data_IF_108178290687
#
_entry.id   IF_108178290687
#
_cell.length_a   1.000
_cell.length_b   1.000
_cell.length_c   1.000
_cell.angle_alpha   90.00
_cell.angle_beta   90.00
_cell.angle_gamma   90.00
#
_symmetry.space_group_name_H-M   'P 1'
#
loop_
_entity.id
_entity.type
_entity.pdbx_description
1 polymer ?
#
# COMPACT_ATOMS: atom_id res chain seq x y z
N UNK A 1 -12.02 44.21 16.09
CA UNK A 1 -13.50 43.85 15.85
C UNK A 1 -14.51 44.44 15.35
N UNK A 2 -14.56 46.01 15.07
CA UNK A 2 -15.46 47.08 14.51
C UNK A 2 -14.61 47.24 12.83
N UNK A 3 -13.46 46.28 12.26
CA UNK A 3 -13.05 46.48 10.90
C UNK A 3 -12.70 47.67 10.15
N UNK A 4 -12.32 48.67 10.90
CA UNK A 4 -11.41 49.99 10.97
C UNK A 4 -10.74 50.07 10.61
N UNK A 5 -9.63 49.07 10.81
CA UNK A 5 -8.28 49.06 10.48
C UNK A 5 -8.15 47.92 9.03
N UNK A 6 -6.85 48.29 7.96
CA UNK A 6 -6.96 47.54 7.12
C UNK A 6 -5.74 45.85 7.66
N UNK A 7 -5.58 45.30 7.09
CA UNK A 7 -5.08 43.96 7.36
C UNK A 7 -3.21 44.05 7.16
N UNK A 8 -2.87 43.67 7.85
CA UNK A 8 -1.42 43.85 8.56
C UNK A 8 -1.08 45.34 9.54
N UNK A 9 -1.86 46.38 9.11
CA UNK A 9 -1.54 47.40 9.85
C UNK A 9 -1.63 47.64 11.71
N UNK A 10 -2.68 46.48 12.21
CA UNK A 10 -2.42 45.90 13.61
C UNK A 10 -2.22 45.00 14.03
N UNK A 11 -1.64 44.64 15.30
CA UNK A 11 -1.82 43.32 15.69
C UNK A 11 -2.11 43.13 17.42
N UNK A 12 -2.72 42.64 17.87
CA UNK A 12 -2.70 42.34 19.65
C UNK A 12 -1.35 41.85 19.75
N UNK A 13 -0.84 41.95 20.88
CA UNK A 13 0.48 41.40 21.19
C UNK A 13 0.23 41.03 22.87
N UNK A 14 0.58 39.96 23.54
CA UNK A 14 1.01 39.98 24.79
C UNK A 14 2.17 40.68 25.10
N UNK A 15 2.09 41.19 26.68
CA UNK A 15 3.18 41.93 26.94
C UNK A 15 4.01 40.89 27.88
N UNK A 16 5.16 40.55 27.52
CA UNK A 16 5.95 39.10 28.14
C UNK A 16 7.06 39.82 28.52
N UNK A 17 8.32 39.48 27.98
CA UNK A 17 9.57 40.13 27.78
C UNK A 17 10.19 39.87 26.67
N UNK A 18 10.45 40.75 25.76
CA UNK A 18 11.33 41.19 24.23
C UNK A 18 12.82 40.70 24.56
N UNK A 19 13.35 40.42 26.03
CA UNK A 19 14.75 40.41 25.72
C UNK A 19 14.81 38.32 26.26
N UNK A 20 13.25 37.65 26.18
CA UNK A 20 13.54 36.39 26.34
C UNK A 20 14.86 35.66 25.71
N UNK A 21 14.96 34.41 26.32
CA UNK A 21 15.66 33.77 25.49
C UNK A 21 15.13 32.73 24.58
N UNK A 22 13.25 32.68 24.82
CA UNK A 22 12.52 32.20 24.12
C UNK A 22 11.85 33.09 22.88
N UNK A 23 11.92 33.01 21.87
CA UNK A 23 11.55 33.68 20.98
C UNK A 23 9.70 33.58 21.24
N UNK A 24 9.47 32.61 21.37
CA UNK A 24 7.80 32.86 21.76
C UNK A 24 7.50 33.38 23.00
N UNK A 25 8.39 34.04 23.69
CA UNK A 25 8.04 35.00 25.20
C UNK A 25 8.38 36.52 24.62
N UNK A 26 8.35 36.69 23.66
CA UNK A 26 9.34 38.00 22.94
C UNK A 26 7.81 38.91 22.28
N UNK A 27 6.64 39.47 23.20
CA UNK A 27 5.77 40.06 23.06
C UNK A 27 5.27 39.07 21.86
N UNK A 28 4.29 38.02 22.08
CA UNK A 28 3.91 37.00 20.75
C UNK A 28 2.59 38.12 20.46
N UNK A 29 2.33 37.81 18.73
CA UNK A 29 1.46 38.57 18.37
C UNK A 29 -0.16 37.18 18.65
N UNK A 30 -0.96 38.08 19.34
CA UNK A 30 -2.34 37.02 19.43
C UNK A 30 -3.62 36.96 18.91
N UNK A 31 -3.79 38.68 18.09
CA UNK A 31 -4.60 38.36 16.84
C UNK A 31 -3.77 39.60 15.41
N UNK A 32 -4.68 38.85 14.74
CA UNK A 32 -4.31 39.87 13.75
C UNK A 32 -4.91 40.29 12.85
N UNK A 33 -5.62 41.41 11.83
CA UNK A 33 -6.40 41.59 10.97
C UNK A 33 -6.46 40.91 9.83
N UNK A 34 -7.52 40.44 9.50
CA UNK A 34 -7.32 39.08 8.36
C UNK A 34 -9.10 39.39 7.41
N UNK A 35 -9.50 40.05 6.88
CA UNK A 35 -10.28 40.35 6.38
C UNK A 35 -11.44 39.39 5.33
N UNK A 36 -10.83 37.90 5.45
CA UNK A 36 -11.13 36.96 4.98
C UNK A 36 -12.63 36.17 5.70
N UNK A 37 -13.33 35.29 4.79
CA UNK A 37 -14.69 34.79 5.67
C UNK A 37 -14.18 33.36 5.94
N UNK A 38 -14.82 33.17 7.04
CA UNK A 38 -14.62 31.64 7.96
C UNK A 38 -15.13 30.89 7.46
N UNK A 39 -14.77 29.51 7.10
CA UNK A 39 -15.96 28.19 6.69
C UNK A 39 -16.99 28.09 7.96
N UNK A 40 -16.70 28.49 9.27
CA UNK A 40 -17.61 27.86 10.12
C UNK A 40 -18.52 29.53 10.45
N UNK A 41 -17.94 30.92 10.32
CA UNK A 41 -18.39 31.85 10.86
C UNK A 41 -18.65 33.05 9.90
N UNK A 42 -18.37 32.76 8.47
CA UNK A 42 -18.63 33.99 7.35
C UNK A 42 -17.77 34.62 7.81
N UNK A 43 -18.06 35.93 7.68
CA UNK A 43 -17.60 37.40 7.90
C UNK A 43 -17.98 37.69 8.86
N UNK A 44 -18.31 37.69 10.32
CA UNK A 44 -18.94 37.81 11.41
C UNK A 44 -17.38 38.72 11.93
N UNK A 45 -15.98 38.14 11.51
CA UNK A 45 -15.02 38.50 12.39
C UNK A 45 -13.93 39.03 11.32
N UNK A 46 -13.41 39.95 11.55
CA UNK A 46 -12.39 40.57 10.70
C UNK A 46 -10.89 40.32 11.41
N UNK A 47 -11.18 39.95 12.54
CA UNK A 47 -9.55 39.61 13.34
C UNK A 47 -9.78 38.49 13.27
N UNK A 48 -8.61 37.41 13.77
CA UNK A 48 -7.76 36.11 13.97
C UNK A 48 -7.48 36.24 14.89
N UNK A 49 -7.52 34.86 16.26
CA UNK A 49 -6.37 34.83 16.91
C UNK A 49 -5.43 33.82 16.07
N UNK A 50 -4.05 33.96 17.10
CA UNK A 50 -3.18 32.80 16.65
C UNK A 50 -2.75 31.81 17.00
N UNK A 51 -2.18 30.84 16.21
CA UNK A 51 -2.21 29.25 17.01
C UNK A 51 -2.03 29.36 18.41
N UNK A 52 -1.03 30.06 18.97
CA UNK A 52 -0.11 29.85 20.64
C UNK A 52 -1.60 30.25 21.12
N UNK A 53 -2.16 31.85 21.49
CA UNK A 53 -3.36 32.28 22.18
C UNK A 53 -4.26 31.29 21.74
N UNK A 54 -5.03 30.41 20.43
CA UNK A 54 -5.97 29.97 20.58
C UNK A 54 -6.38 28.29 21.32
N UNK A 55 -4.77 27.79 20.77
CA UNK A 55 -5.26 26.34 21.66
C UNK A 55 -5.24 26.15 23.61
N UNK A 56 -4.20 26.74 23.59
CA UNK A 56 -4.67 26.56 25.15
C UNK A 56 -5.36 27.00 25.48
N UNK A 57 -5.89 28.07 25.09
CA UNK A 57 -7.48 28.44 25.63
C UNK A 57 -8.64 27.74 25.10
N UNK A 58 -8.43 27.40 24.14
CA UNK A 58 -9.25 26.15 23.51
C UNK A 58 -9.33 24.67 24.27
N UNK A 59 -8.02 24.20 25.22
CA UNK A 59 -7.58 23.01 25.71
C UNK A 59 -8.27 23.56 26.72
N UNK A 60 -8.41 24.75 28.13
CA UNK A 60 -8.92 24.87 28.94
C UNK A 60 -10.13 24.86 29.01
N UNK A 61 -10.96 25.70 27.88
CA UNK A 61 -12.40 25.56 28.31
C UNK A 61 -13.03 24.08 27.60
N UNK A 62 -12.17 23.21 26.73
CA UNK A 62 -12.71 21.90 26.41
C UNK A 62 -12.26 21.11 28.18
N UNK A 63 -11.68 21.06 28.97
CA UNK A 63 -10.88 20.81 30.43
C UNK A 63 -10.37 19.84 29.75
N UNK A 64 -9.15 19.99 29.06
CA UNK A 64 -8.40 18.60 28.20
C UNK A 64 -7.35 18.38 29.35
N UNK A 65 -7.19 17.17 29.67
CA UNK A 65 -6.23 17.12 30.76
C UNK A 65 -4.69 16.98 30.09
N UNK A 66 -4.56 16.19 29.39
CA UNK A 66 -3.59 16.00 28.41
C UNK A 66 -3.66 16.30 27.18
N UNK A 67 -3.22 17.78 27.13
CA UNK A 67 -2.91 18.25 25.58
C UNK A 67 -1.42 17.56 24.97
N UNK A 68 -1.86 16.50 23.89
CA UNK A 68 -0.41 15.55 23.26
C UNK A 68 -0.48 16.35 21.91
N UNK A 69 1.09 16.83 21.65
CA UNK A 69 1.27 17.43 20.29
C UNK A 69 3.02 16.69 20.24
N UNK A 70 3.16 17.66 18.74
CA UNK A 70 4.85 17.07 18.30
C UNK A 70 5.72 18.11 18.85
N UNK A 71 7.07 17.64 18.77
CA UNK A 71 8.17 18.22 19.37
C UNK A 71 8.52 19.67 19.06
N UNK A 72 7.90 19.94 17.70
CA UNK A 72 7.87 21.09 16.74
C UNK A 72 7.81 22.71 17.36
N UNK A 73 6.69 21.71 18.66
CA UNK A 73 5.70 23.11 19.68
C UNK A 73 5.99 22.77 21.35
N UNK A 74 7.46 22.00 21.43
CA UNK A 74 8.53 22.05 22.62
C UNK A 74 8.32 23.61 23.47
N UNK A 75 8.92 24.27 22.55
CA UNK A 75 9.33 25.98 22.43
C UNK A 75 7.91 26.59 22.69
N UNK A 76 7.11 26.13 22.69
CA UNK A 76 5.60 26.91 22.48
C UNK A 76 5.37 26.67 23.98
N UNK A 77 5.27 25.72 24.83
CA UNK A 77 4.87 25.38 25.72
C UNK A 77 5.47 26.36 27.37
N UNK A 78 6.41 27.20 26.81
CA UNK A 78 6.04 28.18 28.34
C UNK A 78 5.22 29.66 27.87
N UNK A 79 5.01 29.74 26.18
CA UNK A 79 3.65 30.89 26.44
C UNK A 79 2.45 30.33 26.60
N UNK A 80 2.27 28.30 26.26
CA UNK A 80 1.16 28.26 26.57
C UNK A 80 0.59 28.05 28.10
N UNK A 81 1.57 27.58 28.99
CA UNK A 81 1.43 27.55 30.09
C UNK A 81 0.98 29.40 30.49
N UNK A 82 1.92 30.46 30.40
CA UNK A 82 2.04 31.55 30.90
C UNK A 82 0.69 32.64 30.21
N UNK A 83 -0.01 31.71 29.30
CA UNK A 83 -1.15 32.33 28.57
C UNK A 83 -2.63 31.68 29.74
N UNK A 84 -2.37 30.33 30.10
CA UNK A 84 -3.16 30.06 30.94
C UNK A 84 -3.29 30.27 32.58
N UNK A 85 -2.12 30.75 33.48
CA UNK A 85 -1.90 30.80 34.14
C UNK A 85 -2.20 32.79 34.37
N UNK A 86 -2.10 33.41 33.29
CA UNK A 86 -2.71 34.59 33.10
C UNK A 86 -4.03 35.46 32.86
N UNK A 87 -4.60 34.41 32.84
CA UNK A 87 -5.84 34.13 32.34
C UNK A 87 -6.58 33.68 33.38
N UNK A 88 -6.15 33.29 34.40
CA UNK A 88 -6.61 32.03 35.61
C UNK A 88 -7.72 31.29 35.61
N UNK A 89 -7.17 30.54 34.15
CA UNK A 89 -8.08 29.51 33.56
C UNK A 89 -7.61 28.28 33.80
N UNK A 90 -8.29 27.23 33.29
CA UNK A 90 -8.01 25.53 33.74
C UNK A 90 -6.88 25.58 33.03
N UNK A 91 -5.92 24.74 34.19
CA UNK A 91 -4.21 24.66 33.29
C UNK A 91 -4.44 23.08 33.06
N UNK A 92 -4.57 23.21 31.10
CA UNK A 92 -4.34 21.86 31.01
C UNK A 92 -2.41 21.13 31.23
N UNK A 93 -2.17 20.31 30.48
CA UNK A 93 -0.87 20.23 30.37
C UNK A 93 -0.42 19.43 28.84
N UNK A 94 0.29 20.60 28.49
CA UNK A 94 1.02 20.20 27.59
C UNK A 94 1.97 19.19 27.58
N UNK A 95 2.45 17.91 26.67
CA UNK A 95 3.11 16.81 26.34
C UNK A 95 3.72 16.49 24.73
N UNK A 96 4.80 16.64 24.76
CA UNK A 96 5.18 16.37 23.27
C UNK A 96 5.62 15.49 23.12
N UNK A 97 5.36 14.78 21.66
CA UNK A 97 6.35 13.59 21.14
C UNK A 97 6.89 13.61 20.23
N UNK A 98 7.71 12.63 19.74
CA UNK A 98 8.39 12.84 18.17
C UNK A 98 7.73 12.89 17.09
N UNK A 99 7.42 13.32 16.25
CA UNK A 99 6.93 13.04 14.97
C UNK A 99 6.72 11.67 14.17
N UNK A 100 5.75 10.88 13.69
CA UNK A 100 6.48 9.76 12.53
C UNK A 100 7.15 10.52 11.52
N UNK A 101 8.18 10.05 11.26
CA UNK A 101 8.91 10.09 9.77
C UNK A 101 8.87 8.68 8.63
N UNK A 102 8.38 8.50 7.94
CA UNK A 102 8.64 7.09 7.46
C UNK A 102 9.69 7.18 5.90
N UNK A 103 10.76 5.72 5.81
CA UNK A 103 11.27 6.10 4.96
C UNK A 103 10.69 6.10 3.31
N UNK A 104 10.90 6.12 2.22
CA UNK A 104 10.85 6.65 0.84
C UNK A 104 9.13 7.16 0.59
N UNK A 105 9.04 8.39 1.77
CA UNK A 105 7.84 8.97 1.80
C UNK A 105 8.49 10.34 2.39
N UNK A 106 7.51 11.06 2.00
CA UNK A 106 7.20 12.55 2.48
C UNK A 106 6.00 12.82 3.61
N UNK A 107 6.63 13.44 4.89
CA UNK A 107 5.11 13.84 5.60
C UNK A 107 4.66 15.10 5.43
N UNK A 108 5.34 16.18 4.66
CA UNK A 108 5.09 17.48 4.76
C UNK A 108 3.73 18.03 3.54
N UNK A 109 2.91 18.35 4.49
CA UNK A 109 1.74 18.58 3.53
C UNK A 109 1.76 19.81 2.48
N UNK A 110 2.98 20.45 2.76
CA UNK A 110 3.36 21.75 1.37
C UNK A 110 3.93 20.45 0.29
N UNK A 111 4.71 19.52 0.34
CA UNK A 111 5.12 18.80 -0.72
C UNK A 111 3.99 17.98 -1.23
N UNK A 112 3.17 17.35 -0.42
CA UNK A 112 2.26 16.10 -0.54
C UNK A 112 1.16 16.73 -1.31
N UNK A 113 0.92 18.11 -1.49
CA UNK A 113 0.01 19.03 -2.24
C UNK A 113 0.77 19.81 -3.30
N UNK A 114 2.38 19.61 -3.74
CA UNK A 114 2.63 20.16 -4.52
C UNK A 114 2.57 18.54 -5.72
N UNK A 115 3.33 17.49 -5.17
CA UNK A 115 2.90 16.00 -5.33
C UNK A 115 1.30 15.95 -6.25
N UNK A 116 0.42 16.27 -5.55
CA UNK A 116 -0.91 16.27 -6.34
C UNK A 116 -1.36 17.25 -7.17
N UNK A 117 -0.92 18.72 -7.02
CA UNK A 117 -1.12 19.80 -8.16
C UNK A 117 -0.53 19.69 -9.16
N UNK A 118 0.88 18.90 -8.95
CA UNK A 118 1.96 19.11 -10.18
C UNK A 118 1.78 17.39 -10.90
N UNK A 119 0.58 16.50 -10.72
CA UNK A 119 -0.03 15.42 -11.21
C UNK A 119 0.56 14.28 -11.41
N UNK A 120 2.04 14.45 -10.06
CA UNK A 120 2.78 13.39 -9.47
C UNK A 120 2.33 11.97 -9.36
N UNK A 121 1.06 12.33 -8.87
CA UNK A 121 0.11 11.38 -8.53
C UNK A 121 -1.28 11.45 -8.59
N UNK A 122 -2.14 10.94 -8.82
CA UNK A 122 -3.90 10.90 -9.25
C UNK A 122 -4.75 11.81 -8.42
N UNK A 123 -4.13 12.30 -6.99
CA UNK A 123 -4.93 12.70 -6.10
C UNK A 123 -4.56 12.80 -4.31
N UNK A 124 -5.18 13.39 -3.31
CA UNK A 124 -5.00 12.99 -2.00
C UNK A 124 -5.21 11.44 -1.73
N UNK A 125 -5.85 10.41 -2.47
CA UNK A 125 -6.53 9.00 -2.21
C UNK A 125 -5.81 8.03 -3.27
N UNK A 126 -4.24 8.54 -3.85
CA UNK A 126 -3.58 7.81 -4.49
C UNK A 126 -3.33 6.78 -3.74
N UNK A 127 -2.61 5.28 -4.04
CA UNK A 127 -1.98 4.49 -2.95
C UNK A 127 -0.79 4.86 -2.93
N UNK A 128 0.13 5.62 -3.69
CA UNK A 128 1.41 5.37 -3.26
C UNK A 128 1.52 7.02 -2.47
N UNK A 129 -0.09 7.70 -2.23
CA UNK A 129 0.28 8.33 -1.14
C UNK A 129 0.62 7.98 0.48
N UNK A 130 1.39 8.82 1.59
CA UNK A 130 1.33 8.44 3.07
C UNK A 130 -0.39 8.65 3.53
N UNK A 131 -1.25 9.15 2.90
CA UNK A 131 -2.30 10.09 3.51
C UNK A 131 -3.48 8.48 4.13
N UNK A 132 -3.95 8.64 5.07
CA UNK A 132 -5.01 7.64 5.28
C UNK A 132 -5.92 7.59 4.04
N UNK A 133 -6.69 8.11 3.12
CA UNK A 133 -7.57 8.09 2.10
C UNK A 133 -6.47 6.69 1.19
N UNK A 134 -4.80 7.24 1.27
CA UNK A 134 -4.21 6.52 0.06
C UNK A 134 -3.66 4.70 0.48
N UNK A 135 -4.11 5.21 1.82
CA UNK A 135 -3.76 3.62 2.57
C UNK A 135 -5.13 2.77 2.52
N UNK A 136 -5.94 3.44 2.68
CA UNK A 136 -7.19 2.57 2.49
C UNK A 136 -7.30 2.36 0.83
N UNK A 137 -7.20 3.27 -0.03
CA UNK A 137 -7.61 2.79 -1.07
C UNK A 137 -6.60 1.85 -1.87
N UNK A 138 -5.25 1.85 -0.98
CA UNK A 138 -4.73 0.86 -1.31
C UNK A 138 -4.69 -0.70 -0.78
N UNK A 139 -5.26 -1.03 0.01
CA UNK A 139 -5.82 -1.80 0.74
C UNK A 139 -5.46 -1.91 2.13
N UNK A 140 -4.83 -1.05 2.54
CA UNK A 140 -4.66 -1.06 4.11
C UNK A 140 -5.62 -0.85 4.86
N UNK A 141 -5.45 -1.76 5.87
CA UNK A 141 -6.58 -2.33 7.13
C UNK A 141 -6.24 -1.41 7.98
N UNK A 142 -7.31 -0.83 8.91
CA UNK A 142 -7.11 0.19 10.52
C UNK A 142 -6.78 -0.64 11.03
N UNK A 143 -6.99 -2.13 11.59
CA UNK A 143 -5.86 -3.03 12.47
C UNK A 143 -4.57 -2.82 12.02
N UNK A 144 -4.13 -3.29 10.67
CA UNK A 144 -2.54 -3.04 10.55
C UNK A 144 -1.70 -1.61 10.56
N UNK A 145 -2.11 -0.64 10.64
CA UNK A 145 -2.09 0.56 10.34
C UNK A 145 -1.85 1.16 12.43
N UNK A 146 -3.10 0.45 13.63
CA UNK A 146 -2.78 -0.16 14.79
C UNK A 146 -1.59 -0.18 15.17
N UNK A 147 -1.88 -1.45 15.09
CA UNK A 147 -0.70 -2.77 15.08
C UNK A 147 0.79 -1.68 14.75
N UNK A 148 1.00 -1.62 13.94
CA UNK A 148 2.05 -0.60 13.54
C UNK A 148 2.51 0.81 14.17
N UNK A 149 1.51 1.20 15.08
CA UNK A 149 1.89 2.57 15.70
C UNK A 149 1.97 2.22 17.09
N UNK A 150 1.63 1.05 17.73
CA UNK A 150 1.70 0.42 18.84
C UNK A 150 3.01 -0.44 18.68
N UNK A 151 3.76 -1.17 17.87
CA UNK A 151 4.99 -1.34 17.87
C UNK A 151 5.63 -0.36 17.51
N UNK A 152 5.72 0.44 16.89
CA UNK A 152 6.86 1.85 16.71
C UNK A 152 6.80 2.64 18.06
N UNK A 153 5.81 2.71 18.60
CA UNK A 153 6.08 3.01 20.36
C UNK A 153 5.83 4.88 20.31
N UNK A 154 5.54 5.63 21.20
CA UNK A 154 5.68 7.06 21.12
C UNK A 154 7.20 7.00 22.19
N UNK A 155 7.68 8.10 21.48
CA UNK A 155 8.85 8.53 21.92
C UNK A 155 9.52 10.11 21.90
N UNK A 156 10.36 10.75 22.35
CA UNK A 156 10.72 12.29 22.43
C UNK A 156 11.98 12.51 21.80
N UNK A 157 12.29 11.27 20.76
CA UNK A 157 13.41 11.35 20.08
C UNK A 157 13.12 11.25 18.40
N UNK A 158 13.67 12.24 17.44
CA UNK A 158 13.08 11.91 16.46
C UNK A 158 13.99 10.71 15.70
N UNK A 159 13.35 9.79 15.42
CA UNK A 159 13.54 8.87 14.22
C UNK A 159 12.98 8.26 12.75
N UNK A 160 12.92 8.15 12.19
CA UNK A 160 12.59 7.59 10.89
C UNK A 160 12.25 6.21 10.75
N UNK A 161 11.25 5.73 11.04
CA UNK A 161 10.78 4.29 10.76
C UNK A 161 11.21 3.62 9.34
N UNK A 162 11.41 2.42 9.22
CA UNK A 162 11.42 1.80 8.07
C UNK A 162 9.89 1.67 7.61
N UNK A 163 9.46 1.85 6.35
CA UNK A 163 8.47 1.59 5.60
C UNK A 163 7.99 0.09 5.75
N UNK A 164 9.13 -0.81 5.65
CA UNK A 164 8.98 -2.31 5.56
C UNK A 164 8.03 -2.75 6.84
N UNK A 165 8.42 -1.95 8.14
CA UNK A 165 7.97 -2.42 9.52
C UNK A 165 6.03 -2.22 9.31
N UNK A 166 5.93 -1.12 8.64
CA UNK A 166 3.91 -0.85 8.00
C UNK A 166 3.73 -1.97 7.27
N UNK A 167 4.52 -2.80 6.16
CA UNK A 167 4.01 -3.34 5.61
C UNK A 167 3.92 -5.30 5.98
N UNK A 168 4.96 -5.35 7.07
CA UNK A 168 5.50 -6.36 7.69
C UNK A 168 3.64 -6.46 8.66
N UNK A 169 3.34 -5.19 9.68
CA UNK A 169 2.35 -5.29 10.04
C UNK A 169 1.07 -5.75 9.26
N UNK A 170 1.12 -5.11 8.00
CA UNK A 170 0.12 -5.42 6.90
C UNK A 170 -0.31 -7.03 6.53
N UNK A 171 1.01 -7.35 6.49
CA UNK A 171 1.18 -9.21 5.72
C UNK A 171 0.50 -9.50 7.15
N UNK A 172 1.13 -9.48 8.20
CA UNK A 172 0.21 -10.19 9.25
C UNK A 172 -0.93 -10.12 9.76
N UNK A 173 -1.75 -9.15 9.35
CA UNK A 173 -2.76 -9.08 9.28
C UNK A 173 -3.37 -9.82 8.54
N UNK A 174 -3.46 -9.53 6.97
CA UNK A 174 -4.06 -10.07 5.72
C UNK A 174 -3.65 -11.47 6.53
N UNK A 175 -2.27 -12.39 6.28
CA UNK A 175 -2.32 -13.55 6.21
C UNK A 175 -3.30 -14.77 6.77
N UNK A 176 -4.18 -13.67 8.33
CA UNK A 176 -4.97 -14.60 8.83
C UNK A 176 -6.42 -14.11 8.19
N UNK A 177 -6.59 -13.12 7.52
CA UNK A 177 -7.57 -12.64 7.13
C UNK A 177 -8.47 -12.50 5.29
N UNK A 178 -7.51 -12.38 4.72
CA UNK A 178 -7.48 -12.62 3.10
C UNK A 178 -7.36 -14.19 2.64
N UNK A 179 -8.67 -14.39 2.09
CA UNK A 179 -8.67 -15.47 0.91
C UNK A 179 -7.85 -15.29 0.12
N UNK A 180 -7.45 -17.04 0.09
CA UNK A 180 -6.65 -17.01 -0.83
C UNK A 180 -6.87 -17.52 -2.36
N UNK A 181 -6.52 -16.86 -3.48
CA UNK A 181 -6.94 -16.91 -4.99
C UNK A 181 -6.08 -16.95 -5.64
N UNK A 182 -6.63 -17.45 -6.96
CA UNK A 182 -5.62 -17.32 -8.36
C UNK A 182 -5.61 -16.48 -9.12
N UNK A 183 -4.54 -15.99 -9.16
CA UNK A 183 -4.52 -14.86 -10.23
C UNK A 183 -3.64 -14.45 -11.07
N UNK A 184 -3.30 -15.10 -12.37
CA UNK A 184 -2.50 -14.88 -13.40
C UNK A 184 -2.10 -13.49 -14.23
N UNK A 185 -0.65 -12.75 -13.60
CA UNK A 185 -0.13 -11.45 -13.83
C UNK A 185 0.14 -10.86 -15.34
N UNK A 186 0.72 -11.90 -15.53
CA UNK A 186 1.83 -12.08 -16.87
C UNK A 186 1.20 -13.69 -17.82
N UNK A 187 0.10 -13.36 -18.22
CA UNK A 187 -0.47 -15.04 -18.81
C UNK A 187 0.52 -15.64 -19.92
N UNK A 188 0.72 -16.66 -19.75
CA UNK A 188 1.17 -17.57 -20.65
C UNK A 188 -0.20 -18.81 -21.03
N UNK A 189 0.02 -19.12 -21.94
CA UNK A 189 -1.18 -20.22 -22.33
C UNK A 189 -0.26 -21.32 -22.17
N UNK A 190 -1.53 -22.36 -21.91
CA UNK A 190 -1.26 -23.68 -21.72
C UNK A 190 -2.20 -24.73 -22.39
N UNK A 191 -1.88 -25.50 -23.20
CA UNK A 191 -3.14 -26.63 -23.83
C UNK A 191 -2.42 -27.83 -23.29
N UNK A 192 -3.24 -28.55 -22.53
CA UNK A 192 -3.39 -29.83 -22.08
C UNK A 192 -3.55 -30.81 -22.97
N UNK A 193 -3.06 -31.23 -23.84
CA UNK A 193 -3.60 -32.39 -24.85
C UNK A 193 -3.97 -33.37 -24.52
N UNK A 194 -3.89 -34.16 -23.97
CA UNK A 194 -5.15 -35.33 -23.12
C UNK A 194 -6.11 -35.26 -21.78
N UNK A 195 -6.02 -34.12 -21.92
CA UNK A 195 -7.49 -33.46 -21.12
C UNK A 195 -8.67 -33.50 -22.73
N UNK A 196 -10.01 -33.93 -22.52
CA UNK A 196 -10.81 -33.98 -23.45
C UNK A 196 -11.07 -32.41 -23.75
N UNK A 197 -11.53 -32.31 -24.84
CA UNK A 197 -11.89 -31.09 -25.33
C UNK A 197 -13.38 -30.96 -25.02
N UNK A 198 -13.66 -29.62 -24.76
CA UNK A 198 -15.04 -29.19 -24.26
C UNK A 198 -15.68 -29.89 -23.04
N UNK A 199 -14.71 -30.56 -22.19
CA UNK A 199 -15.16 -30.97 -20.81
C UNK A 199 -14.30 -30.18 -19.79
N UNK A 200 -14.89 -29.46 -18.83
CA UNK A 200 -14.89 -28.96 -17.35
C UNK A 200 -15.01 -29.62 -16.47
N UNK A 201 -14.04 -29.52 -15.21
CA UNK A 201 -14.47 -30.09 -13.94
C UNK A 201 -14.40 -29.25 -12.76
N UNK A 202 -14.87 -29.32 -11.51
CA UNK A 202 -14.52 -28.24 -10.30
C UNK A 202 -13.33 -29.19 -9.21
N UNK A 203 -12.51 -28.29 -9.32
CA UNK A 203 -11.33 -28.24 -8.61
C UNK A 203 -11.65 -27.50 -6.95
N UNK A 204 -11.65 -28.47 -6.04
CA UNK A 204 -11.98 -27.98 -4.56
C UNK A 204 -10.55 -27.23 -3.73
N UNK A 205 -10.59 -25.60 -3.43
CA UNK A 205 -9.03 -25.58 -2.98
C UNK A 205 -9.56 -24.30 -1.32
N UNK A 206 -9.09 -24.87 -0.45
CA UNK A 206 -9.10 -23.59 0.72
C UNK A 206 -9.11 -22.87 0.60
N UNK A 207 -9.91 -21.92 1.07
CA UNK A 207 -9.96 -20.65 0.72
C UNK A 207 -8.99 -19.67 1.95
N UNK A 208 -8.27 -20.74 3.26
CA UNK A 208 -7.56 -19.96 3.96
C UNK A 208 -6.66 -21.17 4.79
N UNK A 209 -5.72 -21.36 4.82
CA UNK A 209 -5.44 -22.03 5.84
C UNK A 209 -4.97 -21.65 6.66
N UNK A 210 -5.04 -20.29 7.26
CA UNK A 210 -5.10 -20.18 8.50
C UNK A 210 -6.49 -19.73 9.26
N UNK A 211 -7.11 -19.97 8.98
CA UNK A 211 -8.50 -19.91 9.08
C UNK A 211 -9.90 -21.18 8.71
N UNK A 212 -9.78 -22.00 8.70
CA UNK A 212 -10.49 -23.01 8.38
C UNK A 212 -12.26 -22.62 8.40
N UNK A 213 -12.60 -21.87 9.18
CA UNK A 213 -14.21 -21.42 9.18
C UNK A 213 -14.02 -20.73 7.62
N UNK A 214 -13.35 -20.50 6.87
CA UNK A 214 -13.72 -19.67 6.26
C UNK A 214 -13.76 -20.42 4.78
N UNK A 215 -13.79 -22.03 5.12
CA UNK A 215 -14.44 -22.51 4.09
C UNK A 215 -13.68 -22.82 2.72
N UNK A 216 -14.38 -23.98 1.90
CA UNK A 216 -13.74 -23.93 0.75
C UNK A 216 -14.06 -23.35 -0.52
N UNK A 217 -13.54 -22.91 -1.94
CA UNK A 217 -14.06 -22.58 -2.98
C UNK A 217 -13.92 -23.64 -4.55
N UNK A 218 -14.84 -23.69 -4.88
CA UNK A 218 -14.48 -24.50 -6.41
C UNK A 218 -13.79 -23.46 -7.67
N UNK A 219 -12.62 -24.52 -8.42
CA UNK A 219 -12.00 -23.76 -9.26
C UNK A 219 -12.90 -24.55 -10.22
N UNK A 220 -12.82 -23.81 -11.48
CA UNK A 220 -12.84 -24.76 -12.91
C UNK A 220 -11.74 -25.37 -13.56
N UNK A 221 -11.50 -26.23 -13.90
CA UNK A 221 -10.04 -26.99 -14.76
C UNK A 221 -11.13 -26.91 -15.99
N UNK A 222 -9.75 -27.14 -17.08
CA UNK A 222 -10.27 -27.08 -18.58
C UNK A 222 -9.05 -27.01 -19.17
N UNK A 223 -9.06 -27.70 -20.28
CA UNK A 223 -7.73 -28.23 -21.37
C UNK A 223 -7.10 -27.10 -21.42
N UNK A 224 -6.91 -25.47 -21.34
CA UNK A 224 -6.51 -24.48 -21.54
C UNK A 224 -6.74 -23.74 -20.01
N UNK A 225 -5.01 -23.73 -20.24
CA UNK A 225 -4.92 -22.46 -18.68
C UNK A 225 -4.05 -21.57 -19.03
N UNK A 226 -4.09 -21.14 -17.85
CA UNK A 226 -2.76 -19.76 -18.09
C UNK A 226 -2.28 -20.20 -16.75
N UNK A 227 -0.87 -19.58 -16.86
CA UNK A 227 0.36 -19.92 -16.05
C UNK A 227 0.83 -18.39 -15.77
N UNK A 228 1.59 -18.05 -14.82
CA UNK A 228 2.50 -17.20 -15.10
C UNK A 228 3.66 -17.53 -16.02
N UNK A 229 4.26 -16.23 -17.25
CA UNK A 229 5.41 -16.38 -17.98
C UNK A 229 6.25 -16.78 -16.92
N UNK A 230 6.44 -16.09 -16.15
CA UNK A 230 7.90 -16.46 -15.42
C UNK A 230 7.85 -18.17 -14.36
N UNK A 231 6.26 -18.43 -14.69
CA UNK A 231 6.70 -20.04 -14.43
C UNK A 231 6.92 -21.25 -15.32
N UNK A 232 7.67 -20.63 -16.44
CA UNK A 232 8.23 -21.58 -17.19
C UNK A 232 9.76 -21.00 -18.05
N UNK A 233 10.53 -21.87 -18.27
CA UNK A 233 11.82 -21.09 -18.95
C UNK A 233 12.38 -22.68 -19.45
N UNK A 234 12.83 -22.56 -20.81
CA UNK A 234 13.34 -23.30 -21.61
C UNK A 234 14.53 -23.75 -21.22
N UNK A 235 15.49 -23.18 -20.89
CA UNK A 235 16.82 -23.41 -20.60
C UNK A 235 16.82 -23.00 -19.00
N UNK A 236 15.87 -23.94 -17.49
CA UNK A 236 16.06 -23.85 -16.26
C UNK A 236 17.47 -23.46 -16.10
N UNK A 237 17.53 -22.12 -14.50
CA UNK A 237 18.85 -22.23 -14.22
C UNK A 237 18.79 -23.37 -13.32
N UNK A 238 20.03 -23.60 -12.25
CA UNK A 238 20.06 -24.27 -10.87
C UNK A 238 19.20 -23.97 -10.13
N UNK A 239 18.11 -25.02 -9.42
CA UNK A 239 17.24 -24.66 -8.63
C UNK A 239 15.82 -23.57 -9.03
N UNK A 240 15.49 -23.82 -9.91
CA UNK A 240 14.41 -23.70 -10.55
C UNK A 240 13.19 -25.00 -10.72
N UNK A 241 12.55 -24.58 -10.39
CA UNK A 241 11.52 -25.86 -9.64
C UNK A 241 10.33 -26.09 -10.13
N UNK A 242 9.90 -24.81 -11.31
CA UNK A 242 8.49 -24.85 -12.26
C UNK A 242 8.89 -25.09 -13.29
N UNK A 243 8.12 -24.88 -14.59
CA UNK A 243 8.16 -25.89 -15.79
C UNK A 243 9.20 -26.03 -16.64
N UNK A 244 9.33 -26.69 -17.05
CA UNK A 244 10.63 -26.43 -18.36
C UNK A 244 10.14 -28.06 -19.10
N UNK A 245 10.85 -27.48 -20.80
CA UNK A 245 10.64 -29.19 -21.49
C UNK A 245 10.81 -30.46 -21.08
N UNK A 246 10.35 -31.23 -20.63
CA UNK A 246 10.36 -32.44 -20.60
C UNK A 246 9.96 -33.04 -19.01
N UNK A 247 9.57 -31.46 -18.06
CA UNK A 247 9.61 -31.42 -16.72
C UNK A 247 8.14 -31.68 -16.02
N UNK A 248 8.28 -32.38 -15.02
CA UNK A 248 6.41 -32.05 -14.38
C UNK A 248 6.67 -30.86 -13.31
N UNK A 249 5.76 -29.89 -13.64
CA UNK A 249 5.28 -29.03 -12.70
C UNK A 249 3.76 -29.78 -11.80
N UNK A 250 3.60 -29.30 -10.45
CA UNK A 250 2.24 -29.24 -9.82
C UNK A 250 1.45 -27.91 -10.05
N UNK A 251 0.29 -27.93 -10.86
CA UNK A 251 -0.67 -27.14 -11.11
C UNK A 251 -1.57 -27.47 -9.80
N UNK A 252 -1.61 -25.73 -8.77
CA UNK A 252 -1.96 -25.62 -7.37
C UNK A 252 -3.28 -26.67 -7.48
N UNK A 253 -3.62 -27.47 -6.53
CA UNK A 253 -5.05 -28.27 -6.01
C UNK A 253 -5.33 -28.81 -7.32
N UNK A 254 -4.65 -29.14 -8.52
CA UNK A 254 -5.10 -30.03 -9.72
C UNK A 254 -4.08 -31.36 -9.85
N UNK A 255 -3.91 -30.86 -11.07
CA UNK A 255 -2.85 -32.25 -11.60
C UNK A 255 -1.65 -32.24 -11.79
N UNK A 256 -0.37 -32.83 -12.20
CA UNK A 256 1.04 -32.79 -12.19
C UNK A 256 0.35 -32.42 -13.89
N UNK A 257 1.39 -31.68 -14.34
CA UNK A 257 1.54 -31.37 -15.79
C UNK A 257 2.97 -31.23 -16.33
N UNK A 258 3.16 -31.88 -18.11
CA UNK A 258 4.59 -32.03 -18.32
C UNK A 258 4.56 -31.37 -19.68
N UNK A 259 5.77 -30.28 -19.68
CA UNK A 259 5.62 -29.76 -21.19
C UNK A 259 6.27 -30.20 -22.13
N UNK A 260 5.57 -30.88 -23.37
CA UNK A 260 6.13 -31.53 -24.19
C UNK A 260 6.71 -30.50 -25.44
N UNK A 261 6.06 -29.44 -25.64
CA UNK A 261 6.60 -28.73 -26.65
C UNK A 261 5.98 -27.10 -26.51
N UNK A 262 6.83 -25.92 -27.21
CA UNK A 262 7.12 -24.94 -26.73
C UNK A 262 6.76 -24.52 -27.87
N UNK A 263 5.52 -23.72 -27.95
CA UNK A 263 5.24 -22.77 -29.71
C UNK A 263 5.65 -21.44 -29.36
N UNK A 264 6.37 -20.85 -30.42
CA UNK A 264 6.61 -19.47 -30.50
C UNK A 264 6.10 -18.97 -31.35
N UNK A 265 6.20 -17.39 -31.51
CA UNK A 265 5.48 -16.75 -32.24
C UNK A 265 7.06 -16.49 -33.52
N UNK A 266 6.78 -16.27 -34.70
CA UNK A 266 7.84 -16.93 -36.17
C UNK A 266 8.31 -15.67 -35.96
N UNK A 267 7.64 -14.17 -35.69
CA UNK A 267 8.23 -13.17 -36.41
C UNK A 267 9.19 -12.81 -34.99
N UNK A 268 8.69 -12.86 -33.49
CA UNK A 268 9.01 -11.94 -32.48
C UNK A 268 10.28 -13.77 -31.63
N UNK A 269 10.09 -14.37 -31.78
CA UNK A 269 10.35 -15.91 -31.26
C UNK A 269 10.31 -16.04 -29.69
N UNK A 270 8.85 -14.80 -29.32
CA UNK A 270 8.19 -15.14 -28.00
C UNK A 270 7.47 -16.37 -27.67
N UNK A 271 7.90 -17.09 -26.61
CA UNK A 271 6.58 -17.94 -26.48
C UNK A 271 5.22 -18.01 -26.61
N UNK A 272 4.60 -18.28 -27.09
CA UNK A 272 3.20 -17.83 -27.18
C UNK A 272 2.12 -18.79 -26.93
N UNK A 273 2.84 -20.26 -26.52
CA UNK A 273 1.98 -21.27 -25.77
C UNK A 273 2.87 -22.57 -25.56
N UNK A 274 2.28 -23.32 -24.47
CA UNK A 274 3.02 -24.61 -24.25
C UNK A 274 1.89 -25.79 -24.41
N UNK A 275 2.30 -27.00 -25.26
CA UNK A 275 1.95 -27.73 -25.15
C UNK A 275 1.90 -28.95 -24.55
N UNK A 276 1.23 -29.25 -23.10
CA UNK A 276 1.25 -30.18 -22.34
C UNK A 276 0.73 -31.37 -21.94
N UNK A 277 1.19 -32.13 -21.09
CA UNK A 277 0.17 -33.79 -20.83
C UNK A 277 -0.24 -33.61 -19.30
N UNK A 278 -1.39 -33.57 -18.87
CA UNK A 278 -1.55 -34.05 -17.73
C UNK A 278 -1.74 -35.17 -17.25
N UNK A 279 -1.60 -35.61 -15.85
CA UNK A 279 -1.57 -37.10 -15.00
C UNK A 279 -3.01 -37.23 -14.35
N UNK A 280 -3.46 -37.91 -14.66
CA UNK A 280 -4.83 -38.17 -14.63
C UNK A 280 -5.22 -39.05 -12.66
N UNK A 281 -3.77 -39.76 -12.68
CA UNK A 281 -3.72 -40.49 -11.33
C UNK A 281 -3.26 -39.02 -10.09
N UNK A 282 -2.88 -37.90 -10.36
CA UNK A 282 -2.45 -37.14 -9.49
C UNK A 282 -3.41 -36.16 -9.32
N UNK A 283 -4.47 -35.81 -9.05
CA UNK A 283 -5.88 -35.33 -8.35
C UNK A 283 -6.02 -35.13 -7.45
N UNK A 284 -5.64 -33.28 -7.48
CA UNK A 284 -5.30 -32.61 -5.71
C UNK A 284 -3.95 -32.82 -5.50
N UNK A 285 -3.14 -32.61 -6.26
CA UNK A 285 -1.84 -32.67 -6.49
C UNK A 285 -1.00 -33.48 -5.67
N UNK A 286 -1.20 -34.97 -5.59
CA UNK A 286 -0.74 -35.71 -4.61
C UNK A 286 -0.39 -37.06 -5.83
N UNK A 287 0.71 -37.84 -6.19
CA UNK A 287 0.60 -39.13 -6.97
C UNK A 287 0.98 -40.09 -6.16
N UNK A 288 0.18 -41.58 -6.13
CA UNK A 288 0.17 -42.74 -5.19
C UNK A 288 1.58 -43.32 -5.72
N UNK A 289 2.40 -43.00 -6.74
CA UNK A 289 3.49 -43.78 -7.30
C UNK A 289 4.73 -43.24 -6.36
N UNK A 290 4.74 -42.26 -5.33
CA UNK A 290 5.90 -41.50 -5.05
C UNK A 290 6.86 -40.54 -5.59
N UNK A 291 6.19 -40.31 -6.91
CA UNK A 291 6.87 -39.31 -7.44
C UNK A 291 7.29 -37.90 -6.64
N UNK A 292 8.24 -37.22 -6.58
CA UNK A 292 8.60 -35.78 -5.91
C UNK A 292 8.54 -34.90 -6.64
N UNK A 293 6.96 -34.18 -6.85
CA UNK A 293 7.25 -32.72 -7.85
C UNK A 293 7.60 -31.55 -7.60
N UNK A 294 8.82 -31.23 -7.28
CA UNK A 294 9.23 -29.94 -6.24
C UNK A 294 8.16 -28.78 -6.72
N UNK A 295 7.81 -28.08 -7.96
CA UNK A 295 7.40 -26.65 -8.02
C UNK A 295 5.83 -26.46 -8.28
N UNK A 296 5.38 -26.25 -7.78
CA UNK A 296 4.07 -25.80 -7.74
C UNK A 296 3.45 -24.68 -8.35
N UNK A 297 2.66 -24.11 -9.69
CA UNK A 297 2.21 -23.36 -10.22
C UNK A 297 0.59 -23.08 -9.71
N UNK A 298 0.28 -21.80 -9.51
CA UNK A 298 -0.87 -20.89 -9.82
C UNK A 298 -1.41 -20.64 -11.23
N UNK A 299 -2.38 -21.12 -11.34
CA UNK A 299 -3.36 -21.11 -12.71
C UNK A 299 -4.75 -21.05 -12.94
N UNK A 300 -5.05 -20.43 -14.25
CA UNK A 300 -6.44 -19.99 -14.06
C UNK A 300 -6.67 -21.10 -15.34
N UNK A 301 -8.09 -21.28 -15.39
CA UNK A 301 -9.22 -22.11 -16.79
C UNK A 301 -9.11 -20.60 -17.62
N UNK A 302 -8.72 -21.26 -18.66
CA UNK A 302 -8.90 -20.11 -19.77
C UNK A 302 -10.38 -19.86 -20.04
N UNK A 303 -11.17 -20.39 -20.05
CA UNK A 303 -12.52 -20.37 -20.57
C UNK A 303 -13.37 -20.06 -19.60
N UNK A 304 -12.68 -19.74 -18.24
CA UNK A 304 -13.67 -19.32 -17.60
C UNK A 304 -12.69 -17.95 -16.31
N UNK A 305 -11.69 -17.62 -17.32
CA UNK A 305 -10.84 -16.46 -16.77
C UNK A 305 -11.64 -15.29 -16.52
N UNK A 306 -11.63 -13.99 -15.68
CA UNK A 306 -11.89 -13.39 -15.06
C UNK A 306 -10.83 -12.31 -15.62
N UNK A 307 -11.36 -11.42 -17.07
CA UNK A 307 -10.09 -10.26 -17.67
C UNK A 307 -10.29 -9.11 -16.44
N UNK A 308 -9.23 -8.52 -16.09
CA UNK A 308 -8.94 -7.66 -14.95
C UNK A 308 -7.82 -6.52 -15.24
N UNK A 309 -7.44 -5.47 -15.03
CA UNK A 309 -6.44 -4.64 -14.89
C UNK A 309 -6.20 -4.71 -13.44
N UNK A 310 -4.53 -5.12 -13.04
CA UNK A 310 -3.77 -5.06 -11.71
C UNK A 310 -3.05 -3.83 -12.12
N UNK A 311 -3.21 -2.89 -10.76
CA UNK A 311 -1.83 -2.31 -10.55
C UNK A 311 -0.92 -2.43 -9.41
N UNK A 312 0.17 -2.25 -10.13
CA UNK A 312 1.13 -3.23 -9.37
C UNK A 312 1.80 -1.67 -8.68
N UNK A 313 1.66 -1.32 -7.33
CA UNK A 313 2.56 -0.33 -6.98
C UNK A 313 4.20 -0.36 -6.27
N UNK A 314 4.72 0.23 -6.13
CA UNK A 314 5.83 0.25 -5.65
C UNK A 314 6.41 1.59 -4.71
N UNK A 315 7.97 1.66 -3.76
CA UNK A 315 7.88 2.85 -2.94
C UNK A 315 7.77 4.49 -4.06
N UNK A 316 7.02 5.02 -3.69
CA UNK A 316 7.18 6.95 -4.16
C UNK A 316 8.15 7.43 -4.85
N UNK A 317 9.17 7.25 -3.84
CA UNK A 317 11.01 7.66 -4.04
C UNK A 317 11.74 6.46 -4.47
N UNK A 318 12.30 6.74 -4.75
CA UNK A 318 14.06 5.49 -4.89
C UNK A 318 14.96 5.58 -3.86
N UNK A 319 14.74 6.53 -3.18
CA UNK A 319 16.04 6.61 -1.93
C UNK A 319 14.87 6.41 -0.26
N UNK A 320 15.45 5.81 0.28
CA UNK A 320 15.06 5.51 1.79
C UNK A 320 14.83 6.85 2.64
N UNK A 321 15.81 8.31 1.98
CA UNK A 321 15.75 9.42 2.30
C UNK A 321 15.72 10.71 1.02
N UNK A 322 14.24 10.90 0.85
CA UNK A 322 13.58 11.65 -0.46
C UNK A 322 14.59 12.79 -0.27
N UNK A 323 15.16 13.45 1.02
CA UNK A 323 15.77 14.51 0.75
C UNK A 323 17.76 14.49 0.38
N UNK A 324 17.64 12.89 0.46
CA UNK A 324 19.26 12.77 -0.10
C UNK A 324 19.36 13.34 -1.46
N UNK A 325 20.00 14.25 -1.89
CA UNK A 325 20.08 15.04 -3.11
C UNK A 325 21.62 15.91 -3.41
N UNK A 326 21.47 15.79 -4.49
CA UNK A 326 22.89 17.11 -4.84
C UNK A 326 22.64 18.39 -4.34
N UNK A 327 23.86 19.04 -4.14
CA UNK A 327 23.38 20.52 -4.04
C UNK A 327 22.36 20.74 -5.24
N UNK A 328 21.64 21.86 -5.06
CA UNK A 328 20.30 22.51 -5.56
C UNK A 328 19.33 21.26 -6.34
N UNK A 329 19.52 20.40 -5.99
CA UNK A 329 18.60 19.12 -6.35
C UNK A 329 17.00 19.32 -5.44
N UNK A 330 16.33 18.56 -6.17
CA UNK A 330 14.81 19.01 -6.04
C UNK A 330 13.74 17.48 -5.13
N UNK A 331 13.43 17.18 -4.26
CA UNK A 331 13.35 15.95 -3.72
C UNK A 331 11.93 15.00 -4.75
N UNK A 332 11.62 15.85 -6.31
CA UNK A 332 10.86 15.25 -7.14
C UNK A 332 12.20 14.08 -7.71
N UNK A 333 13.39 15.23 -7.59
CA UNK A 333 14.22 14.01 -8.53
C UNK A 333 14.57 12.80 -8.17
N UNK A 334 14.37 12.69 -6.89
CA UNK A 334 13.97 11.53 -6.29
C UNK A 334 12.81 10.13 -6.42
N UNK A 335 12.24 10.69 -6.89
CA UNK A 335 11.13 9.85 -7.73
C UNK A 335 11.01 8.78 -8.40
N UNK A 336 10.25 7.59 -7.99
CA UNK A 336 10.39 6.51 -8.36
C UNK A 336 9.15 6.16 -10.27
N UNK A 337 9.97 6.20 -11.18
CA UNK A 337 9.32 5.91 -12.35
C UNK A 337 8.25 4.96 -12.23
N UNK A 338 8.85 4.19 -11.75
CA UNK A 338 8.29 2.61 -11.97
C UNK A 338 7.23 2.53 -10.19
N UNK A 339 6.90 3.20 -9.43
CA UNK A 339 5.88 3.53 -8.53
C UNK A 339 4.36 3.00 -8.35
N UNK A 340 4.21 2.82 -10.16
CA UNK A 340 3.51 2.31 -10.45
C UNK A 340 3.34 1.51 -11.52
N UNK A 341 2.70 0.14 -11.79
CA UNK A 341 2.62 -0.78 -13.48
C UNK A 341 1.07 -0.95 -13.41
N UNK A 342 0.73 -0.53 -14.36
CA UNK A 342 -1.03 -1.20 -14.80
C UNK A 342 -0.46 -2.42 -15.78
N UNK A 343 -0.80 -3.36 -15.02
CA UNK A 343 -0.28 -4.92 -16.13
C UNK A 343 -2.06 -5.30 -16.68
N UNK A 344 -3.00 -4.66 -17.82
CA UNK A 344 -3.64 -5.15 -18.17
C UNK A 344 -3.63 -6.66 -19.06
N UNK A 345 -5.14 -7.31 -19.51
CA UNK A 345 -4.99 -8.51 -19.44
C UNK A 345 -4.55 -9.61 -18.19
N UNK A 346 -4.84 -9.34 -17.69
CA UNK A 346 -4.30 -10.49 -16.53
C UNK A 346 -5.80 -11.48 -16.22
N UNK A 347 -5.40 -12.39 -16.01
CA UNK A 347 -6.32 -13.47 -15.80
C UNK A 347 -6.74 -14.05 -14.90
N UNK A 348 -7.72 -13.69 -13.76
CA UNK A 348 -7.79 -14.09 -12.28
C UNK A 348 -9.33 -14.98 -12.51
N UNK A 349 -9.19 -15.85 -11.34
CA UNK A 349 -10.18 -17.04 -11.01
C UNK A 349 -11.51 -16.53 -11.10
N UNK A 350 -12.92 -17.43 -11.39
CA UNK A 350 -13.39 -17.20 -11.88
C UNK A 350 -14.45 -16.70 -10.70
N UNK A 351 -14.24 -16.65 -8.87
CA UNK A 351 -14.97 -16.84 -8.06
C UNK A 351 -14.77 -14.82 -8.17
N UNK A 352 -13.65 -14.20 -8.30
CA UNK A 352 -13.47 -12.65 -8.43
C UNK A 352 -14.58 -11.71 -9.20
N UNK A 353 -15.12 -13.24 -10.18
CA UNK A 353 -16.02 -11.77 -11.21
C UNK A 353 -17.14 -11.07 -10.07
N UNK A 354 -17.15 -11.25 -9.27
CA UNK A 354 -18.00 -10.33 -8.48
C UNK A 354 -17.58 -10.06 -6.67
N UNK A 355 -16.12 -9.78 -6.93
CA UNK A 355 -15.32 -8.68 -5.95
C UNK A 355 -15.77 -7.42 -5.64
N UNK A 356 -16.06 -7.09 -4.70
CA UNK A 356 -16.86 -5.74 -3.96
C UNK A 356 -15.29 -4.78 -4.08
N UNK A 357 -15.17 -3.25 -4.37
CA UNK A 357 -14.89 -2.44 -3.98
C UNK A 357 -14.48 -2.65 -2.50
N UNK A 358 -12.76 -2.20 -2.12
CA UNK A 358 -12.94 -2.88 -1.10
C UNK A 358 -12.60 -4.33 -0.12
N UNK A 359 -12.77 -5.07 -0.50
CA UNK A 359 -12.14 -6.71 -0.55
C UNK A 359 -11.40 -6.73 -0.73
N UNK A 360 -10.39 -7.75 -0.07
CA UNK A 360 -9.15 -7.97 -0.11
C UNK A 360 -8.99 -9.45 -0.10
N UNK A 361 -7.71 -9.88 -0.90
CA UNK A 361 -6.98 -11.33 -1.41
C UNK A 361 -5.97 -11.45 -1.24
N UNK A 362 -5.46 -12.69 -1.28
CA UNK A 362 -4.06 -12.49 -1.17
C UNK A 362 -4.26 -13.80 -2.98
N UNK A 363 -3.51 -13.20 -3.88
CA UNK A 363 -3.27 -13.62 -4.71
C UNK A 363 -1.91 -14.87 -4.91
N UNK A 364 -2.24 -15.80 -4.92
CA UNK A 364 -1.03 -16.81 -4.76
C UNK A 364 0.20 -16.73 -4.98
N UNK A 365 1.46 -16.85 -4.59
CA UNK A 365 2.65 -16.14 -4.59
C UNK A 365 3.07 -15.10 -5.22
N UNK A 366 1.83 -14.50 -5.04
CA UNK A 366 2.42 -12.83 -5.99
C UNK A 366 1.97 -11.60 -4.56
N UNK A 367 1.32 -11.86 -3.85
CA UNK A 367 1.00 -10.03 -2.82
C UNK A 367 -0.46 -10.92 -2.35
N UNK A 368 -0.48 -9.95 -1.56
CA UNK A 368 -2.07 -9.18 -1.31
C UNK A 368 -2.72 -8.03 -2.30
N UNK A 369 -3.73 -8.18 -2.73
CA UNK A 369 -4.56 -6.87 -3.69
C UNK A 369 -6.39 -6.81 -3.10
N UNK A 370 -6.28 -5.41 -3.07
CA UNK A 370 -7.92 -5.05 -3.31
C UNK A 370 -8.29 -4.86 -3.84
N UNK A 371 -9.62 -4.75 -4.10
CA UNK A 371 -10.22 -3.97 -5.66
C UNK A 371 -10.48 -2.85 -5.26
N UNK A 372 -9.83 -2.32 -6.33
CA UNK A 372 -10.02 -0.49 -6.46
C UNK A 372 -11.65 -0.05 -6.58
N UNK A 373 -12.14 1.09 -6.23
CA UNK A 373 -13.09 1.94 -6.27
C UNK A 373 -13.59 1.97 -7.89
N UNK A 374 -12.45 2.23 -8.83
CA UNK A 374 -12.62 1.99 -10.12
C UNK A 374 -12.90 0.90 -10.73
N UNK A 375 -13.23 -0.19 -9.96
CA UNK A 375 -13.59 -1.56 -10.67
C UNK A 375 -15.43 -1.30 -10.95
N UNK A 376 -15.17 -1.58 -11.92
CA UNK A 376 -16.67 -1.78 -12.71
C UNK A 376 -16.72 -3.26 -13.00
N UNK A 377 -18.00 -4.10 -13.12
CA UNK A 377 -18.37 -5.09 -13.35
C UNK A 377 -18.12 -6.14 -14.55
N UNK A 378 -17.86 -4.74 -15.83
CA UNK A 378 -16.25 -5.50 -17.12
C UNK A 378 -15.48 -5.25 -17.21
N UNK A 379 -14.91 -4.35 -15.94
CA UNK A 379 -13.45 -4.09 -16.07
C UNK A 379 -13.03 -4.00 -14.21
N UNK A 380 -13.04 -5.03 -13.80
CA UNK A 380 -12.44 -5.19 -12.44
C UNK A 380 -11.39 -5.15 -12.56
N UNK A 381 -10.66 -3.88 -11.42
CA UNK A 381 -9.48 -3.69 -11.09
C UNK A 381 -9.18 -3.87 -9.79
N UNK A 382 -7.46 -4.27 -9.74
CA UNK A 382 -7.01 -4.81 -8.45
C UNK A 382 -6.19 -3.98 -8.07
N UNK A 383 -5.69 -3.46 -6.60
CA UNK A 383 -4.40 -2.64 -6.61
C UNK A 383 -3.51 -3.77 -5.91
N UNK A 384 -2.17 -4.12 -6.31
CA UNK A 384 -1.64 -4.31 -4.94
C UNK A 384 -1.57 -3.78 -3.88
N UNK A 385 -1.65 -4.50 -2.63
CA UNK A 385 -1.60 -3.62 -1.59
C UNK A 385 -0.30 -3.55 -0.97
N UNK A 386 0.45 -4.54 -0.44
CA UNK A 386 1.84 -5.18 -0.60
C UNK A 386 2.04 -6.81 -1.24
N UNK A 387 3.61 -6.42 -1.56
CA UNK A 387 4.24 -8.29 -1.80
C UNK A 387 4.07 -8.94 -1.03
N UNK A 388 4.29 -10.12 -1.16
CA UNK A 388 4.58 -11.38 -0.99
C UNK A 388 6.57 -10.80 0.12
N UNK A 389 6.16 -11.69 1.58
CA UNK A 389 7.92 -11.82 1.93
C UNK A 389 8.70 -12.07 0.99
N UNK A 390 8.88 -11.12 0.54
CA UNK A 390 10.58 -11.70 -0.97
C UNK A 390 11.56 -12.29 0.23
N UNK A 391 12.24 -13.51 -0.35
CA UNK A 391 13.37 -14.59 0.19
C UNK A 391 14.03 -14.57 -1.14
N UNK A 392 13.60 -14.25 -2.40
CA UNK A 392 13.99 -14.97 -3.49
C UNK A 392 15.15 -13.81 -4.33
N UNK A 393 13.99 -12.81 -4.53
CA UNK A 393 14.58 -11.71 -5.32
C UNK A 393 15.87 -11.03 -4.54
N UNK A 394 15.51 -10.83 -3.17
CA UNK A 394 16.99 -10.64 -2.51
C UNK A 394 18.70 -11.54 -2.67
N UNK A 395 18.17 -12.88 -3.05
CA UNK A 395 19.34 -13.82 -3.72
C UNK A 395 19.56 -13.40 -5.14
N UNK A 396 18.63 -12.99 -6.02
CA UNK A 396 19.04 -12.88 -7.17
C UNK A 396 19.76 -11.10 -7.37
N UNK A 397 19.08 -10.26 -6.70
CA UNK A 397 20.00 -8.99 -6.82
C UNK A 397 21.45 -8.91 -6.51
N UNK A 398 21.67 -10.16 -5.28
CA UNK A 398 22.66 -10.52 -4.92
C UNK A 398 23.81 -11.79 -6.10
N UNK A 399 23.21 -12.14 -6.81
CA UNK A 399 23.84 -12.56 -7.62
C UNK A 399 23.92 -11.77 -9.31
N UNK A 400 23.36 -10.94 -9.58
CA UNK A 400 23.53 -9.54 -10.61
C UNK A 400 24.74 -8.49 -9.79
N UNK A 401 24.80 -8.38 -9.20
CA UNK A 401 25.88 -7.85 -8.66
C UNK A 401 27.69 -8.84 -8.10
N UNK A 402 27.32 -10.08 -8.70
CA UNK A 402 28.32 -11.23 -8.67
C UNK A 402 29.70 -11.01 -9.68
#
# INVERSE_FOLDING_TARGET
RQGEFDEGSHVLRAKIDMASPNLNMRDPVLYRILKESHHRTGDEWPIYPTYDFAHGQSDSIERITHSVCTLEFENHRPLYDWLQDELEIYHSQQIEFARLNLTYTVMSKRRLMELVESGYVNGWDDPRMPTISGLRRRGYTPEAVREFCDRIGVARRDNTVEISQLEHALRDDLNKRAPRVMAVLDPLKVVIENYPEGQSEEITSVNNPEDNTMGERSIPFSRVVYIEKDDFREEPPPKFYRLSPGREVRLKDAYYITCNEVVKDEATGEIIELRCTYDPETKGGTSADGRKVRGTSHWVSAEHAVEAEVRVYDHLFMKEDPDDLPEGGDFKDNLNPESLKVLKGCKLEQSLKDARPGERFQFLRTGYFSVDPDSTPRNPVFNRTVALRDTWGRMDRARGQG
#
